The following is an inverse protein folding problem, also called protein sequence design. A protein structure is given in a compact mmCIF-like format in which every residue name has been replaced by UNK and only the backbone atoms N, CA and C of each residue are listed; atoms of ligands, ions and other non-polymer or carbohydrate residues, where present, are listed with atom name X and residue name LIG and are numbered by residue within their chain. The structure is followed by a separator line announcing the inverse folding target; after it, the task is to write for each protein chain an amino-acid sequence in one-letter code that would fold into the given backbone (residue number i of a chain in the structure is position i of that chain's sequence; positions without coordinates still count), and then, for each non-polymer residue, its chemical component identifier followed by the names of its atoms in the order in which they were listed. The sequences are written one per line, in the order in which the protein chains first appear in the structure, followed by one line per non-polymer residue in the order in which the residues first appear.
data_IF_515406103631
#
_entry.id   IF_515406103631
#
_cell.length_a   1.000
_cell.length_b   1.000
_cell.length_c   1.000
_cell.angle_alpha   90.00
_cell.angle_beta   90.00
_cell.angle_gamma   90.00
#
_symmetry.space_group_name_H-M   'P 1'
#
loop_
_entity.id
_entity.type
_entity.pdbx_description
1 polymer ?
#
# COMPACT_ATOMS: atom_id res chain seq x y z
N UNK A 1 -4.98 20.21 -28.52
CA UNK A 1 -4.85 19.45 -27.60
C UNK A 1 -3.47 19.25 -26.78
N UNK A 2 -2.96 19.11 -25.49
CA UNK A 2 -1.97 19.82 -24.97
C UNK A 2 -0.66 18.67 -25.13
N UNK A 3 -0.73 17.92 -25.71
CA UNK A 3 0.20 16.96 -26.18
C UNK A 3 0.71 16.02 -27.29
N UNK A 4 -0.08 16.88 -28.16
CA UNK A 4 0.52 16.44 -29.76
C UNK A 4 1.30 17.43 -30.65
N UNK A 5 2.56 16.86 -30.31
CA UNK A 5 3.51 17.68 -31.26
C UNK A 5 3.91 17.57 -32.51
N UNK A 6 4.17 17.71 -33.66
CA UNK A 6 4.94 16.89 -35.14
C UNK A 6 3.70 15.56 -35.27
N UNK A 7 2.84 15.53 -34.87
CA UNK A 7 2.31 14.48 -34.79
C UNK A 7 2.26 13.46 -33.92
N UNK A 8 3.19 13.62 -33.37
CA UNK A 8 2.94 12.45 -31.77
C UNK A 8 2.65 13.01 -30.99
N UNK A 9 2.20 12.12 -30.05
CA UNK A 9 1.70 11.84 -28.82
C UNK A 9 2.55 12.03 -27.77
N UNK A 10 2.36 13.00 -26.37
CA UNK A 10 2.95 12.72 -25.19
C UNK A 10 2.73 13.00 -23.83
N UNK A 11 3.00 12.15 -23.08
CA UNK A 11 2.33 12.29 -21.49
C UNK A 11 2.84 13.84 -20.92
N UNK A 12 2.52 14.51 -20.37
CA UNK A 12 2.77 15.41 -19.19
C UNK A 12 3.08 14.58 -18.15
N UNK A 13 4.60 15.39 -17.33
CA UNK A 13 4.71 14.40 -16.11
C UNK A 13 4.70 16.01 -15.48
N UNK A 14 4.37 15.21 -14.39
CA UNK A 14 4.43 16.90 -13.50
C UNK A 14 4.86 15.89 -12.02
N UNK A 15 6.64 16.09 -11.39
CA UNK A 15 6.58 16.18 -10.37
C UNK A 15 6.93 16.84 -9.56
N UNK A 16 6.74 16.73 -8.20
CA UNK A 16 6.18 17.87 -7.32
C UNK A 16 7.23 16.86 -5.39
N UNK A 17 8.48 17.47 -5.62
CA UNK A 17 9.40 17.22 -4.31
C UNK A 17 10.15 18.42 -3.55
N UNK A 18 10.35 18.18 -2.52
CA UNK A 18 10.43 19.36 -1.48
C UNK A 18 9.66 20.92 -1.77
N UNK A 19 8.78 21.05 -2.40
CA UNK A 19 7.90 22.30 -2.39
C UNK A 19 8.55 23.05 -3.89
N UNK A 20 9.47 22.26 -4.38
CA UNK A 20 9.43 22.29 -6.19
C UNK A 20 8.36 21.28 -7.06
N UNK A 21 8.05 21.76 -8.11
CA UNK A 21 7.63 21.46 -8.85
C UNK A 21 8.31 21.15 -10.52
N UNK A 22 8.19 20.18 -10.95
CA UNK A 22 8.99 20.30 -12.64
C UNK A 22 8.34 19.93 -13.23
N UNK A 23 8.13 19.99 -14.44
CA UNK A 23 7.08 19.34 -15.43
C UNK A 23 7.75 19.01 -17.06
N UNK A 24 7.56 17.94 -16.57
CA UNK A 24 8.25 17.28 -18.37
C UNK A 24 7.04 16.89 -19.30
N UNK A 25 7.68 16.51 -20.84
CA UNK A 25 7.04 15.91 -21.45
C UNK A 25 8.00 14.52 -21.43
N UNK A 26 7.15 13.22 -21.86
CA UNK A 26 7.49 12.25 -22.08
C UNK A 26 7.07 11.19 -23.25
N UNK A 27 7.77 10.68 -24.21
CA UNK A 27 7.09 10.13 -25.61
C UNK A 27 7.17 8.55 -25.61
N UNK A 28 7.40 8.02 -24.73
CA UNK A 28 7.36 6.38 -24.31
C UNK A 28 7.66 6.45 -22.55
N UNK A 29 7.00 5.59 -22.35
CA UNK A 29 6.61 5.21 -20.49
C UNK A 29 6.73 3.06 -20.61
N UNK A 30 7.66 2.76 -19.69
CA UNK A 30 7.82 1.24 -18.93
C UNK A 30 7.39 1.26 -18.09
N UNK A 31 6.32 0.61 -18.01
CA UNK A 31 5.45 -0.13 -16.37
C UNK A 31 5.43 -1.17 -16.26
N UNK A 32 6.51 -1.95 -14.47
CA UNK A 32 6.26 -2.83 -14.43
C UNK A 32 4.88 -3.28 -13.93
N UNK A 33 4.02 -4.02 -14.30
CA UNK A 33 3.28 -4.44 -14.06
C UNK A 33 3.09 -5.50 -12.36
N UNK A 34 2.00 -6.04 -11.85
CA UNK A 34 1.39 -6.59 -10.76
C UNK A 34 2.31 -8.06 -10.53
N UNK A 35 1.94 -8.42 -11.99
CA UNK A 35 2.51 -9.67 -12.61
C UNK A 35 4.42 -10.18 -12.63
N UNK A 36 5.23 -8.57 -12.59
CA UNK A 36 6.50 -8.64 -12.88
C UNK A 36 6.71 -8.22 -14.30
N UNK A 37 5.65 -8.31 -15.16
CA UNK A 37 5.91 -8.06 -16.50
C UNK A 37 6.01 -6.58 -16.96
N UNK A 38 6.56 -6.15 -17.97
CA UNK A 38 7.31 -4.91 -18.02
C UNK A 38 6.01 -4.54 -19.77
N UNK A 39 5.37 -3.58 -19.30
CA UNK A 39 4.99 -2.97 -20.13
C UNK A 39 5.25 -1.84 -21.21
N UNK A 40 5.67 -1.81 -22.15
CA UNK A 40 6.11 -0.66 -22.83
C UNK A 40 5.46 0.59 -23.49
N UNK A 41 4.85 1.73 -23.29
CA UNK A 41 3.59 2.47 -23.59
C UNK A 41 4.10 3.56 -24.48
N UNK A 42 3.75 4.20 -25.85
CA UNK A 42 3.89 4.90 -26.64
C UNK A 42 3.00 5.94 -27.41
N UNK A 43 2.75 6.69 -27.99
CA UNK A 43 1.91 7.33 -28.79
C UNK A 43 1.09 7.71 -27.76
N UNK A 44 -0.62 7.04 -28.68
CA UNK A 44 -1.86 6.85 -28.37
C UNK A 44 -2.24 6.34 -27.12
N UNK A 45 -1.01 5.40 -27.01
CA UNK A 45 -1.14 4.70 -25.41
C UNK A 45 -0.71 5.34 -24.11
N UNK A 46 -0.05 6.19 -24.27
CA UNK A 46 0.36 7.21 -23.02
C UNK A 46 -0.74 7.52 -22.45
N UNK A 47 -0.87 7.74 -21.36
CA UNK A 47 -1.77 8.66 -20.20
C UNK A 47 -1.55 10.34 -20.81
N UNK A 48 -2.59 10.82 -20.47
CA UNK A 48 -2.46 12.23 -21.16
C UNK A 48 -1.57 12.89 -19.76
N UNK A 49 -1.46 12.93 -18.67
CA UNK A 49 -0.78 13.50 -17.79
C UNK A 49 -0.71 12.26 -16.48
N UNK A 50 0.53 12.77 -15.83
CA UNK A 50 0.76 11.75 -14.34
C UNK A 50 1.54 12.83 -13.55
N UNK A 51 0.72 12.67 -12.19
CA UNK A 51 1.57 13.66 -11.27
C UNK A 51 2.16 12.97 -10.24
N UNK A 52 3.16 12.90 -9.94
CA UNK A 52 4.05 12.49 -8.66
C UNK A 52 4.13 12.97 -8.05
N UNK A 53 4.11 12.83 -6.79
CA UNK A 53 4.61 12.90 -6.04
C UNK A 53 5.52 12.23 -4.54
N UNK A 54 6.66 13.04 -4.23
CA UNK A 54 7.74 12.35 -3.46
C UNK A 54 7.59 13.01 -2.12
N UNK A 55 7.35 12.34 -1.08
CA UNK A 55 7.04 13.33 0.39
C UNK A 55 6.36 11.99 1.12
N UNK A 56 6.48 12.09 2.60
CA UNK A 56 5.46 11.64 3.64
C UNK A 56 4.07 12.03 3.33
N UNK A 57 3.27 10.89 2.67
CA UNK A 57 1.82 10.83 2.45
C UNK A 57 0.98 11.27 4.09
N UNK A 58 0.67 11.86 3.92
CA UNK A 58 0.31 11.95 5.73
C UNK A 58 -1.13 11.94 5.32
N UNK A 59 -1.68 10.42 6.19
CA UNK A 59 -2.89 9.86 6.48
C UNK A 59 -3.70 10.78 6.94
N UNK A 60 -4.60 11.76 6.55
CA UNK A 60 -5.47 12.77 6.85
C UNK A 60 -6.50 12.86 5.62
N UNK A 61 -8.04 13.02 6.09
CA UNK A 61 -9.28 13.48 5.31
C UNK A 61 -8.80 14.75 4.23
N UNK A 62 -7.53 14.35 3.37
CA UNK A 62 -7.37 15.55 2.05
C UNK A 62 -8.53 15.28 1.14
N UNK A 63 -9.17 15.96 0.99
CA UNK A 63 -10.30 17.27 -0.13
C UNK A 63 -9.19 16.83 -1.41
N UNK A 64 -9.76 15.90 -2.20
CA UNK A 64 -10.36 15.61 -3.62
C UNK A 64 -10.19 14.67 -4.06
N UNK A 65 -10.85 13.74 -4.12
CA UNK A 65 -10.86 12.24 -4.84
C UNK A 65 -12.40 12.70 -5.55
N UNK A 66 -12.11 13.02 -7.11
CA UNK A 66 -13.17 12.84 -8.16
C UNK A 66 -12.51 11.69 -8.42
N UNK A 67 -13.00 10.83 -7.80
CA UNK A 67 -12.80 8.99 -8.54
C UNK A 67 -14.27 9.02 -9.76
N UNK A 68 -14.15 9.55 -10.96
CA UNK A 68 -14.92 9.33 -11.88
C UNK A 68 -15.33 7.31 -11.91
N UNK A 69 -15.87 6.73 -11.14
CA UNK A 69 -16.08 5.30 -10.87
C UNK A 69 -14.64 4.53 -10.50
N UNK A 70 -14.78 4.60 -9.18
CA UNK A 70 -13.54 3.70 -8.93
C UNK A 70 -14.20 2.33 -8.63
N UNK A 71 -13.98 1.62 -9.00
CA UNK A 71 -13.77 0.44 -9.03
C UNK A 71 -12.97 0.01 -7.70
N UNK A 72 -13.72 -0.97 -6.79
CA UNK A 72 -13.51 -1.20 -5.95
C UNK A 72 -12.32 -2.28 -5.68
N UNK A 73 -10.86 -1.86 -5.42
CA UNK A 73 -9.73 -1.83 -5.27
C UNK A 73 -9.97 -3.86 -3.95
N UNK A 74 -10.15 -4.42 -4.62
CA UNK A 74 -9.95 -5.59 -3.66
C UNK A 74 -8.67 -5.85 -2.83
N UNK A 75 -8.30 -5.50 -1.78
CA UNK A 75 -7.62 -5.63 -1.05
C UNK A 75 -6.48 -6.55 -1.29
N UNK A 76 -5.38 -6.31 -1.47
CA UNK A 76 -4.46 -7.30 -1.99
C UNK A 76 -4.32 -8.41 -0.53
N UNK A 77 -4.22 -9.95 -0.83
CA UNK A 77 -4.32 -10.79 0.43
C UNK A 77 -2.96 -10.63 1.17
N UNK A 78 -2.33 -9.59 0.02
CA UNK A 78 -1.01 -9.77 0.78
C UNK A 78 -0.11 -8.76 1.53
N UNK A 79 -1.36 -7.57 1.80
CA UNK A 79 -0.94 -6.53 2.70
C UNK A 79 -2.37 -6.70 3.64
N UNK A 80 -1.68 -6.61 4.85
CA UNK A 80 -2.69 -7.15 6.02
C UNK A 80 -3.73 -5.77 6.38
N UNK A 81 -4.40 -5.25 5.59
CA UNK A 81 -5.11 -4.31 6.36
C UNK A 81 -5.34 -4.05 7.81
N UNK A 82 -3.77 -3.36 8.52
CA UNK A 82 -4.41 -2.70 10.06
C UNK A 82 -5.06 -2.47 10.26
N UNK A 83 -6.70 -2.13 9.92
CA UNK A 83 -7.27 -1.62 11.04
C UNK A 83 -8.00 -1.95 11.97
N UNK A 84 -7.07 -2.07 12.90
CA UNK A 84 -6.93 -1.88 14.14
C UNK A 84 -5.85 -2.08 15.01
N UNK A 85 -5.57 -1.41 16.29
CA UNK A 85 -4.49 -1.66 16.86
C UNK A 85 -3.88 -2.80 17.11
N UNK A 86 -4.98 -4.21 17.56
CA UNK A 86 -5.08 -5.28 17.78
C UNK A 86 -5.38 -6.10 16.62
N UNK A 87 -4.34 -6.81 16.50
CA UNK A 87 -4.16 -8.09 14.90
C UNK A 87 -5.33 -9.29 15.88
N UNK A 88 -5.97 -9.95 14.61
CA UNK A 88 -6.63 -11.33 15.36
C UNK A 88 -5.13 -12.58 15.64
N UNK A 89 -3.96 -12.17 15.27
CA UNK A 89 -2.36 -12.90 16.07
C UNK A 89 -2.53 -12.64 17.18
N UNK A 90 -2.33 -10.78 17.70
CA UNK A 90 -1.61 -10.53 18.93
C UNK A 90 -2.98 -11.17 20.08
N UNK A 91 -4.20 -11.38 19.38
CA UNK A 91 -5.09 -11.79 20.83
C UNK A 91 -5.04 -13.06 20.91
N UNK A 92 -4.71 -13.73 19.75
CA UNK A 92 -4.22 -15.73 20.12
C UNK A 92 -2.93 -15.58 20.77
N UNK A 93 -1.75 -15.15 20.41
CA UNK A 93 -0.42 -15.05 21.22
C UNK A 93 -0.93 -14.50 23.17
N UNK A 94 -2.18 -13.22 22.86
CA UNK A 94 -1.92 -13.65 24.12
C UNK A 94 -3.00 -14.40 24.99
N UNK A 95 -3.68 -14.89 24.40
CA UNK A 95 -4.69 -15.90 25.53
C UNK A 95 -3.68 -17.20 25.19
N UNK A 96 -2.77 -17.79 24.30
CA UNK A 96 -2.29 -18.75 24.28
C UNK A 96 -1.07 -18.58 25.44
N UNK A 97 -0.60 -17.29 25.74
CA UNK A 97 0.46 -16.91 26.45
C UNK A 97 -0.16 -16.95 27.86
N UNK A 98 -1.44 -16.57 28.44
CA UNK A 98 -1.78 -17.00 29.79
C UNK A 98 -2.97 -18.35 30.15
N UNK A 99 -2.60 -18.78 29.25
CA UNK A 99 -3.14 -20.63 29.43
C UNK A 99 -1.86 -21.53 29.53
N UNK A 100 -0.54 -20.91 28.67
CA UNK A 100 0.15 -22.01 29.26
C UNK A 100 0.95 -21.43 30.99
N UNK A 101 0.95 -20.11 31.32
CA UNK A 101 1.17 -19.76 32.58
C UNK A 101 0.39 -20.68 33.39
N UNK A 102 -0.61 -20.47 33.32
CA UNK A 102 -1.81 -20.92 34.29
C UNK A 102 -1.76 -22.68 34.36
N UNK A 103 -1.54 -23.13 33.29
CA UNK A 103 -1.11 -24.44 33.31
C UNK A 103 0.16 -24.85 34.01
N UNK A 104 1.12 -24.32 33.95
CA UNK A 104 2.49 -24.10 34.48
C UNK A 104 2.27 -24.13 36.19
N UNK A 105 1.44 -23.18 36.41
CA UNK A 105 1.50 -23.09 37.64
C UNK A 105 0.40 -24.04 38.72
N UNK A 106 -0.68 -24.37 37.99
CA UNK A 106 -1.07 -25.69 38.36
C UNK A 106 -0.54 -26.93 38.33
N UNK A 107 0.29 -27.26 36.99
CA UNK A 107 1.42 -28.19 37.57
C UNK A 107 2.50 -28.45 38.58
N UNK A 108 2.66 -27.25 38.67
CA UNK A 108 3.50 -27.13 39.78
C UNK A 108 2.88 -26.87 41.35
N UNK A 109 1.97 -26.73 41.58
CA UNK A 109 1.16 -27.03 43.02
C UNK A 109 1.29 -28.54 42.53
N UNK A 110 0.39 -29.51 41.95
CA UNK A 110 0.03 -30.75 42.26
C UNK A 110 1.66 -31.66 41.73
N UNK A 111 2.94 -30.70 41.35
CA UNK A 111 3.98 -31.45 41.97
C UNK A 111 4.32 -31.17 43.47
N UNK A 112 4.46 -30.20 44.06
CA UNK A 112 4.89 -29.43 45.03
C UNK A 112 3.88 -30.28 46.08
N UNK A 113 2.62 -30.55 45.82
CA UNK A 113 1.81 -31.56 47.01
C UNK A 113 1.79 -33.33 46.89
N UNK A 114 2.45 -33.83 45.42
CA UNK A 114 2.83 -35.04 45.44
C UNK A 114 4.15 -35.31 46.07
N UNK A 115 5.14 -33.87 46.65
CA UNK A 115 6.26 -34.20 47.57
C UNK A 115 6.06 -34.00 48.33
N UNK A 116 4.97 -33.73 48.98
CA UNK A 116 5.00 -33.61 51.17
C UNK A 116 4.16 -34.45 51.21
#
# INVERSE_FOLDING_TARGET
MALAANGQGFCKVIHTENGRTTTRRIHTMMIQATDGRCHYLSGESLPDSISLFSGIPYRGAHIAEVLLNPKKAQASPLIPESSGWLSKRDVFVGVLGVFIYVLTMLLAEAAASALS
#
